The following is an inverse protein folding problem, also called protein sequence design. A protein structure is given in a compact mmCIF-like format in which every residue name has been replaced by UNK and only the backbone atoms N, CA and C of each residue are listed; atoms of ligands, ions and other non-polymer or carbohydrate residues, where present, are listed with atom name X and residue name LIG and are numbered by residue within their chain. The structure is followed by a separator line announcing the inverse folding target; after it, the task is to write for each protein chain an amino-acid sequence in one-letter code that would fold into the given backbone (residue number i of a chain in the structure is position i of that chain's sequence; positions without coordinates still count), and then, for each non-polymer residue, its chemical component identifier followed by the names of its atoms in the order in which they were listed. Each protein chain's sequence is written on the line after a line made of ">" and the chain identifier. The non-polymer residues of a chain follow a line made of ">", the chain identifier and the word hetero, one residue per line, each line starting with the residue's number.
data_IF_769313848224
#
_entry.id   IF_769313848224
#
_cell.length_a   1.000
_cell.length_b   1.000
_cell.length_c   1.000
_cell.angle_alpha   90.00
_cell.angle_beta   90.00
_cell.angle_gamma   90.00
#
_symmetry.space_group_name_H-M   'P 1'
#
loop_
_entity.id
_entity.type
_entity.pdbx_description
1 polymer ?
#
# COMPACT_ATOMS: atom_id res chain seq x y z
N UNK A 1 -22.15 -8.24 -11.46
CA UNK A 1 -21.82 -6.88 -10.76
C UNK A 1 -22.13 -6.98 -9.06
N UNK A 2 -22.59 -7.07 -8.43
CA UNK A 2 -22.16 -7.61 -6.76
C UNK A 2 -21.27 -8.56 -6.78
N UNK A 3 -21.73 -9.52 -7.02
CA UNK A 3 -20.32 -10.54 -7.12
C UNK A 3 -19.09 -10.47 -7.68
N UNK A 4 -19.22 -9.70 -8.60
CA UNK A 4 -17.58 -9.03 -9.42
C UNK A 4 -17.03 -8.14 -8.29
N UNK A 5 -17.59 -7.11 -7.95
CA UNK A 5 -17.10 -6.10 -7.39
C UNK A 5 -16.91 -6.91 -5.59
N UNK A 6 -17.05 -7.61 -5.21
CA UNK A 6 -16.40 -8.63 -4.11
C UNK A 6 -15.21 -9.25 -4.58
N UNK A 7 -15.67 -9.99 -5.86
CA UNK A 7 -14.14 -10.44 -6.07
C UNK A 7 -12.70 -10.23 -6.62
N UNK A 8 -13.28 -8.78 -7.24
CA UNK A 8 -12.28 -7.93 -7.20
C UNK A 8 -11.74 -6.74 -6.63
N UNK A 9 -12.39 -6.56 -5.06
CA UNK A 9 -11.76 -6.05 -4.40
C UNK A 9 -10.52 -6.29 -3.60
N UNK A 10 -9.94 -7.51 -3.58
CA UNK A 10 -8.78 -8.15 -3.52
C UNK A 10 -7.30 -7.37 -4.44
N UNK A 11 -7.98 -7.25 -5.91
CA UNK A 11 -6.99 -6.78 -6.80
C UNK A 11 -6.79 -5.70 -6.55
N UNK A 12 -7.63 -4.31 -6.01
CA UNK A 12 -7.46 -3.33 -5.50
C UNK A 12 -5.98 -2.75 -4.58
N UNK A 13 -5.87 -3.74 -3.97
CA UNK A 13 -4.76 -3.52 -3.14
C UNK A 13 -3.26 -4.19 -3.84
N UNK A 14 -3.39 -4.54 -5.13
CA UNK A 14 -2.04 -5.28 -5.81
C UNK A 14 -1.27 -4.00 -6.46
N UNK A 15 -0.32 -3.19 -6.04
CA UNK A 15 0.72 -2.58 -6.60
C UNK A 15 1.77 -3.01 -6.81
N UNK A 16 2.17 -3.14 -7.82
CA UNK A 16 3.54 -3.50 -8.58
C UNK A 16 4.80 -2.84 -8.72
N UNK A 17 4.39 -1.77 -8.37
CA UNK A 17 5.80 -0.86 -7.77
C UNK A 17 6.09 -0.55 -6.33
N UNK A 18 4.98 -0.78 -5.66
CA UNK A 18 4.95 -0.52 -3.95
C UNK A 18 6.27 -1.24 -3.38
N UNK A 19 7.16 -2.26 -4.28
CA UNK A 19 8.32 -2.58 -3.29
C UNK A 19 8.96 -3.78 -4.32
N UNK A 20 9.94 -2.23 -5.28
CA UNK A 20 10.96 -2.64 -5.69
C UNK A 20 12.12 -3.51 -5.78
N UNK A 21 12.01 -3.63 -4.63
CA UNK A 21 13.43 -4.77 -3.77
C UNK A 21 12.61 -5.70 -3.95
N UNK A 22 11.77 -6.23 -3.62
CA UNK A 22 10.62 -7.87 -3.33
C UNK A 22 10.45 -8.25 -4.77
N UNK A 23 11.18 -9.37 -4.80
CA UNK A 23 10.36 -10.45 -5.81
C UNK A 23 8.84 -10.79 -5.77
N UNK A 24 7.52 -10.51 -6.63
CA UNK A 24 6.29 -11.01 -6.28
C UNK A 24 5.45 -10.54 -4.95
N UNK A 25 5.99 -9.29 -4.45
CA UNK A 25 5.32 -8.81 -3.12
C UNK A 25 4.58 -7.69 -3.98
N UNK A 26 3.18 -7.83 -4.60
CA UNK A 26 2.41 -6.44 -4.94
C UNK A 26 1.71 -6.26 -4.11
N UNK A 27 1.11 -6.94 -3.31
CA UNK A 27 0.14 -6.87 -1.84
C UNK A 27 0.04 -5.75 -1.10
N UNK A 28 -0.23 -4.25 -1.10
CA UNK A 28 0.15 -3.38 -0.38
C UNK A 28 -0.52 -3.71 1.20
N UNK A 29 -1.31 -4.62 1.69
CA UNK A 29 -1.46 -5.14 3.21
C UNK A 29 -0.72 -6.21 3.46
N UNK A 30 -0.22 -7.32 2.61
CA UNK A 30 0.16 -8.69 2.91
C UNK A 30 1.83 -8.93 2.74
N UNK A 31 2.22 -7.71 2.63
CA UNK A 31 4.17 -7.81 2.32
C UNK A 31 4.54 -7.88 3.26
N UNK A 32 5.71 -8.73 3.45
CA UNK A 32 6.33 -9.05 4.48
C UNK A 32 6.81 -7.67 5.52
N UNK A 33 6.66 -7.77 6.77
CA UNK A 33 6.93 -6.45 7.68
C UNK A 33 7.92 -7.02 8.30
N UNK A 34 8.88 -5.68 8.88
CA UNK A 34 10.04 -6.21 9.62
C UNK A 34 10.11 -5.39 10.77
N UNK A 35 9.37 -3.80 10.54
CA UNK A 35 8.94 -2.54 11.44
C UNK A 35 7.97 -3.86 12.81
N UNK A 36 8.54 -3.19 13.82
CA UNK A 36 7.11 -3.95 14.74
C UNK A 36 5.66 -3.29 15.32
N UNK A 37 5.72 -2.23 14.20
CA UNK A 37 4.14 -1.27 14.08
C UNK A 37 3.54 -2.30 13.58
N UNK A 38 2.29 -2.61 14.00
CA UNK A 38 1.26 -3.70 13.06
C UNK A 38 0.58 -2.55 11.86
N UNK A 39 1.18 -1.98 11.58
CA UNK A 39 0.50 -1.14 10.43
C UNK A 39 0.60 -1.55 9.26
N UNK A 40 0.32 -0.92 7.75
CA UNK A 40 0.74 -0.86 6.50
C UNK A 40 2.31 -1.40 6.63
N UNK A 41 2.90 -2.70 5.76
CA UNK A 41 4.36 -3.40 5.90
C UNK A 41 5.09 -1.75 5.03
N UNK A 42 4.93 -1.92 4.20
CA UNK A 42 5.32 -0.75 3.25
C UNK A 42 6.02 0.51 3.85
N UNK A 43 4.72 0.92 4.93
CA UNK A 43 4.89 2.25 5.22
C UNK A 43 5.79 2.03 7.28
N UNK A 44 5.52 1.05 7.62
CA UNK A 44 6.29 0.54 8.55
C UNK A 44 7.61 0.39 8.69
N UNK A 45 7.77 -0.27 7.17
CA UNK A 45 9.61 -0.84 7.10
C UNK A 45 10.14 0.52 6.96
N UNK A 46 9.51 1.66 5.82
CA UNK A 46 9.94 2.92 5.62
C UNK A 46 10.06 3.51 6.60
N UNK A 47 9.14 3.81 7.33
CA UNK A 47 9.65 4.71 9.01
C UNK A 47 10.70 3.88 9.73
N UNK A 48 10.62 2.92 9.83
CA UNK A 48 11.89 1.83 10.84
C UNK A 48 12.99 2.46 10.16
N UNK A 49 13.18 2.48 8.90
CA UNK A 49 14.26 2.79 7.84
C UNK A 49 14.55 4.34 8.27
N UNK A 50 13.58 5.17 8.05
CA UNK A 50 13.93 6.34 7.95
C UNK A 50 14.55 6.80 9.80
N UNK A 51 13.72 5.81 10.57
CA UNK A 51 14.26 7.03 11.99
C UNK A 51 15.56 6.50 12.17
N UNK A 52 16.04 5.34 11.94
CA UNK A 52 17.78 4.80 11.66
C UNK A 52 18.30 6.20 11.17
N UNK A 53 17.96 7.10 9.66
CA UNK A 53 18.61 7.80 9.51
C UNK A 53 17.79 9.23 9.32
N UNK A 54 17.56 9.82 10.59
CA UNK A 54 16.16 10.99 10.66
C UNK A 54 16.91 12.35 9.30
N UNK A 55 18.08 12.69 9.06
CA UNK A 55 18.76 13.38 8.67
C UNK A 55 18.45 13.44 7.11
N UNK A 56 18.17 11.75 6.76
CA UNK A 56 18.36 11.78 5.13
C UNK A 56 17.05 12.12 4.62
N UNK A 57 16.75 12.98 3.79
CA UNK A 57 15.22 13.45 3.33
C UNK A 57 14.45 12.56 1.90
N UNK A 58 15.80 11.62 1.73
CA UNK A 58 15.78 10.30 0.44
C UNK A 58 14.60 9.15 1.46
N UNK A 59 15.31 9.29 2.58
CA UNK A 59 14.56 8.10 3.85
C UNK A 59 12.77 8.32 3.61
N UNK A 60 12.69 9.91 4.06
CA UNK A 60 11.53 10.75 4.22
C UNK A 60 10.81 10.86 3.30
N UNK A 61 11.26 10.60 1.89
CA UNK A 61 10.86 10.59 1.06
C UNK A 61 10.58 9.23 0.32
N UNK A 62 11.24 7.60 0.72
CA UNK A 62 10.26 6.71 0.93
C UNK A 62 9.31 6.41 1.72
N UNK A 63 8.97 7.23 2.60
CA UNK A 63 8.11 7.01 4.20
C UNK A 63 6.98 7.83 3.30
N UNK A 64 7.02 9.23 2.95
CA UNK A 64 5.52 9.80 1.56
C UNK A 64 5.05 9.11 0.84
N UNK A 65 6.10 8.25 -0.22
CA UNK A 65 5.72 7.44 -1.50
C UNK A 65 4.86 5.98 -0.65
N UNK A 66 5.62 5.90 -0.07
CA UNK A 66 4.40 4.25 0.69
C UNK A 66 3.21 4.90 1.41
N UNK A 67 3.29 5.91 1.97
CA UNK A 67 1.57 7.01 2.48
C UNK A 67 1.32 6.88 1.60
N UNK A 68 1.83 7.40 0.24
CA UNK A 68 0.74 7.97 -0.98
C UNK A 68 0.29 6.71 -1.84
N UNK A 69 1.02 5.36 -1.31
CA UNK A 69 0.95 4.05 -2.26
C UNK A 69 -0.08 3.16 -1.57
N UNK A 70 -0.16 3.49 0.34
CA UNK A 70 -1.11 3.18 1.21
C UNK A 70 -2.81 3.44 0.60
N UNK A 71 -2.77 4.77 1.05
CA UNK A 71 -4.33 5.62 0.68
C UNK A 71 -4.49 5.71 -0.98
N UNK A 72 -4.04 5.48 -1.91
CA UNK A 72 -4.05 5.02 -3.28
C UNK A 72 -4.91 3.74 -3.61
N UNK A 73 -4.38 3.00 -2.93
CA UNK A 73 -4.72 1.26 -2.64
C UNK A 73 -6.56 1.06 -1.90
N UNK A 74 -6.52 2.27 -0.76
CA UNK A 74 -7.39 1.97 -0.20
C UNK A 74 -8.76 3.05 -0.71
N UNK A 75 -8.42 4.15 -1.59
CA UNK A 75 -9.66 4.96 -2.13
C UNK A 75 -9.54 4.16 -3.55
N UNK A 76 -8.80 3.04 -4.11
CA UNK A 76 -9.00 2.39 -5.31
C UNK A 76 -9.68 1.29 -4.73
N UNK A 77 -9.80 0.71 -3.73
CA UNK A 77 -10.45 -0.29 -2.84
C UNK A 77 -11.66 0.36 -3.02
N UNK A 78 -12.23 1.16 -2.61
CA UNK A 78 -13.29 2.15 -1.88
C UNK A 78 -14.13 2.23 -3.24
N UNK A 79 -13.45 2.99 -4.39
CA UNK A 79 -14.08 3.02 -5.42
C UNK A 79 -14.49 1.73 -6.32
N UNK A 80 -14.14 0.93 -5.99
CA UNK A 80 -14.61 -0.38 -6.41
C UNK A 80 -16.15 -1.02 -6.24
N UNK A 81 -16.32 -0.55 -4.67
CA UNK A 81 -17.42 -0.78 -3.70
C UNK A 81 -18.61 -0.02 -4.48
N UNK A 82 -18.09 1.18 -4.92
CA UNK A 82 -19.21 2.73 -5.27
C UNK A 82 -20.28 1.50 -6.04
N UNK A 83 -21.73 2.01 -6.06
CA UNK A 83 -22.61 2.24 -7.09
C UNK A 83 -21.85 2.16 -8.61
N UNK A 84 -21.99 0.59 -9.31
CA UNK A 84 -22.04 1.13 -10.62
C UNK A 84 -22.75 1.73 -11.53
N UNK A 85 -23.34 1.97 -11.38
CA UNK A 85 -24.84 2.53 -12.39
C UNK A 85 -25.22 4.17 -11.36
N UNK A 86 -24.52 4.90 -10.79
CA UNK A 86 -24.86 6.39 -10.90
C UNK A 86 -23.52 7.00 -11.18
N UNK A 87 -24.03 6.92 -12.79
CA UNK A 87 -22.69 8.33 -13.09
C UNK A 87 -23.46 8.20 -14.53
#
# INVERSE_FOLDING_TARGET
>A
MVNDQLMLLERAFLNPRAFPEKYYYSHVLWAPRTSSVPTFPGLANACEEASKTPHDPEAWAKVRKQLSIAVMAVEGAAATLEPVALR
#
